data_IF_521589350692
#
_entry.id   IF_521589350692
#
_cell.length_a   1.000
_cell.length_b   1.000
_cell.length_c   1.000
_cell.angle_alpha   90.00
_cell.angle_beta   90.00
_cell.angle_gamma   90.00
#
_symmetry.space_group_name_H-M   'P 1'
#
loop_
_entity.id
_entity.type
_entity.pdbx_description
1 polymer ?
#
# COMPACT_ATOMS: atom_id res chain seq x y z
N UNK A 1 1.65 -9.48 19.49
CA UNK A 1 1.90 -8.42 19.96
C UNK A 1 1.30 -7.31 19.12
N UNK A 2 0.76 -6.22 19.05
CA UNK A 2 0.14 -5.17 18.42
C UNK A 2 1.10 -4.99 17.90
N UNK A 3 1.33 -4.28 16.33
CA UNK A 3 2.10 -3.79 16.06
C UNK A 3 0.80 -2.75 14.57
N UNK A 4 1.70 -1.68 14.49
CA UNK A 4 0.71 -0.49 13.65
C UNK A 4 2.08 0.39 12.93
N UNK A 5 1.15 -0.03 11.44
CA UNK A 5 2.02 0.72 10.25
C UNK A 5 0.50 2.15 10.00
N UNK A 6 1.33 3.77 10.25
CA UNK A 6 0.67 4.89 9.07
C UNK A 6 1.43 5.42 8.67
N UNK A 7 0.63 6.20 7.39
CA UNK A 7 1.31 6.92 6.25
C UNK A 7 0.46 7.75 5.86
N UNK A 8 1.21 8.65 5.46
CA UNK A 8 0.41 9.98 5.10
C UNK A 8 1.11 10.20 3.42
N UNK A 9 0.03 10.06 2.48
CA UNK A 9 0.72 10.55 1.05
C UNK A 9 -0.18 11.72 1.08
N UNK A 10 0.54 12.99 0.43
CA UNK A 10 0.43 13.88 -0.36
C UNK A 10 -0.07 13.89 -1.96
N UNK A 11 -1.28 14.06 -2.32
CA UNK A 11 -1.89 13.50 -3.29
C UNK A 11 -1.34 14.83 -4.59
N UNK A 12 -0.68 16.00 -4.28
CA UNK A 12 -0.47 16.66 -5.63
C UNK A 12 1.10 15.87 -5.59
N UNK A 13 1.17 16.06 -4.65
CA UNK A 13 2.95 15.09 -4.41
C UNK A 13 3.15 13.71 -5.35
N UNK A 14 2.05 12.57 -4.86
CA UNK A 14 1.67 11.80 -5.53
C UNK A 14 1.67 11.50 -7.02
N UNK A 15 0.81 12.69 -7.95
CA UNK A 15 0.32 12.91 -8.87
C UNK A 15 1.92 13.66 -9.73
N UNK A 16 2.31 14.53 -9.25
CA UNK A 16 3.24 14.79 -9.90
C UNK A 16 4.61 13.83 -9.97
N UNK A 17 4.45 12.77 -9.00
CA UNK A 17 5.76 11.88 -9.28
C UNK A 17 5.10 11.09 -10.39
N UNK A 18 3.60 10.52 -10.54
CA UNK A 18 2.92 9.86 -11.44
C UNK A 18 3.32 10.22 -13.25
N UNK A 19 2.95 11.88 -13.14
CA UNK A 19 3.55 12.25 -14.26
C UNK A 19 4.67 12.88 -15.12
N UNK A 20 5.58 12.73 -13.76
CA UNK A 20 6.88 12.99 -14.37
C UNK A 20 7.51 11.22 -14.47
N UNK A 21 7.31 10.48 -13.94
CA UNK A 21 8.15 9.69 -14.25
C UNK A 21 7.12 8.31 -15.16
N UNK A 22 5.65 8.70 -15.05
CA UNK A 22 4.41 7.93 -15.91
C UNK A 22 4.88 5.99 -15.70
N UNK A 23 4.18 5.10 -16.55
CA UNK A 23 4.36 3.84 -16.13
C UNK A 23 5.62 3.18 -15.28
N UNK A 24 6.74 3.25 -15.53
CA UNK A 24 7.89 3.00 -14.77
C UNK A 24 8.00 3.35 -13.23
N UNK A 25 7.10 4.38 -12.68
CA UNK A 25 6.63 4.36 -11.35
C UNK A 25 5.97 3.85 -11.08
N UNK A 26 4.71 3.57 -11.70
CA UNK A 26 3.16 2.88 -10.99
C UNK A 26 3.81 1.53 -11.17
N UNK A 27 4.62 1.03 -12.29
CA UNK A 27 4.68 -0.49 -12.21
C UNK A 27 5.47 -0.92 -11.74
N UNK A 28 6.31 -0.12 -10.18
CA UNK A 28 7.36 -0.65 -9.45
C UNK A 28 6.23 -0.91 -7.78
N UNK A 29 5.33 -0.18 -7.99
CA UNK A 29 4.20 0.16 -7.07
C UNK A 29 3.14 -0.56 -6.91
N UNK A 30 2.68 -0.57 -7.86
CA UNK A 30 0.84 -1.35 -8.26
C UNK A 30 1.32 -2.85 -9.15
N UNK A 31 0.20 -4.04 -9.46
CA UNK A 31 0.34 -4.86 -9.46
C UNK A 31 -0.64 -4.86 -11.24
N UNK A 32 -0.26 -5.61 -12.25
CA UNK A 32 -1.25 -4.98 -13.19
C UNK A 32 -2.71 -5.05 -12.70
N UNK A 33 -3.11 -6.23 -12.31
CA UNK A 33 -4.76 -5.74 -11.77
C UNK A 33 -5.25 -4.57 -10.84
N UNK A 34 -4.07 -4.28 -9.84
CA UNK A 34 -4.25 -2.69 -9.24
C UNK A 34 -4.41 -1.50 -10.26
N UNK A 35 -3.38 -1.52 -11.22
CA UNK A 35 -3.70 -0.41 -11.98
C UNK A 35 -4.87 -0.98 -13.05
N UNK A 36 -5.62 -1.65 -13.42
CA UNK A 36 -6.73 -1.91 -14.10
C UNK A 36 -8.15 -1.60 -12.89
N UNK A 37 -8.21 -2.04 -11.97
CA UNK A 37 -8.76 -2.03 -11.19
C UNK A 37 -9.36 -0.38 -10.85
N UNK A 38 -8.52 0.31 -10.29
CA UNK A 38 -8.08 1.32 -9.49
C UNK A 38 -8.18 2.36 -10.23
N UNK A 39 -8.58 3.44 -9.96
CA UNK A 39 -8.04 4.91 -10.54
C UNK A 39 -7.07 5.69 -10.36
N UNK A 40 -5.83 6.39 -10.95
CA UNK A 40 -4.82 7.06 -10.28
C UNK A 40 -5.20 7.81 -8.82
N UNK A 41 -6.32 8.35 -8.58
CA UNK A 41 -6.60 8.68 -7.44
C UNK A 41 -6.16 7.91 -6.07
N UNK A 42 -7.03 6.50 -6.23
CA UNK A 42 -6.88 5.48 -5.55
C UNK A 42 -5.80 5.09 -5.29
N UNK A 43 -4.59 5.02 -6.47
CA UNK A 43 -3.59 4.82 -6.62
C UNK A 43 -2.38 5.20 -5.58
N UNK A 44 -2.78 6.11 -4.92
CA UNK A 44 -2.48 6.75 -3.51
C UNK A 44 -2.41 6.49 -2.49
N UNK A 45 -4.25 5.59 -1.97
CA UNK A 45 -4.25 4.85 -1.30
C UNK A 45 -3.59 3.81 -1.03
N UNK A 46 -3.55 2.97 -2.59
CA UNK A 46 -2.64 1.64 -2.30
C UNK A 46 -0.96 2.23 -2.10
N UNK A 47 -0.57 3.06 -2.60
CA UNK A 47 0.56 3.11 -2.46
C UNK A 47 0.70 3.48 -0.98
N UNK A 48 0.08 4.43 -0.14
CA UNK A 48 0.30 4.64 1.28
C UNK A 48 -0.18 3.36 2.26
N UNK A 49 -0.88 2.29 2.07
CA UNK A 49 -1.19 1.40 2.69
C UNK A 49 -0.36 0.65 2.51
N UNK A 50 0.57 0.04 1.08
CA UNK A 50 1.99 -0.40 1.26
C UNK A 50 2.98 -0.08 1.60
N UNK A 51 3.08 1.49 2.06
CA UNK A 51 4.13 1.93 2.79
C UNK A 51 4.07 1.30 4.50
N UNK A 52 2.69 1.50 4.59
CA UNK A 52 1.74 1.07 5.94
C UNK A 52 2.59 0.00 6.17
N UNK A 53 2.41 -1.40 5.37
CA UNK A 53 2.70 -2.15 5.59
C UNK A 53 4.46 -2.53 5.57
N UNK A 54 5.01 -1.51 5.24
CA UNK A 54 6.57 -1.86 5.10
C UNK A 54 6.77 -1.22 6.08
N UNK A 55 6.14 -0.28 6.98
CA UNK A 55 6.27 0.16 8.59
C UNK A 55 6.03 -1.11 9.38
N UNK A 56 4.76 -1.82 9.12
CA UNK A 56 4.90 -2.79 10.12
C UNK A 56 5.72 -4.45 10.17
N UNK A 57 6.52 -4.15 9.09
CA UNK A 57 7.17 -5.22 9.06
C UNK A 57 8.90 -4.74 8.73
N UNK A 58 9.08 -3.59 9.03
CA UNK A 58 10.07 -2.46 9.24
C UNK A 58 10.73 -2.23 8.11
N UNK A 59 10.88 -3.34 7.50
CA UNK A 59 11.76 -2.82 5.67
C UNK A 59 11.30 -4.43 4.65
N UNK A 60 11.34 -4.00 3.28
CA UNK A 60 11.01 -5.19 2.69
C UNK A 60 12.31 -5.81 2.68
N UNK A 61 12.39 -7.59 2.87
CA UNK A 61 13.37 -8.46 2.61
C UNK A 61 14.14 -8.12 0.84
N UNK A 62 15.42 -8.18 0.95
CA UNK A 62 16.05 -8.51 -0.49
C UNK A 62 15.47 -9.45 -1.07
N UNK A 63 15.44 -8.96 -2.56
CA UNK A 63 14.75 -9.37 -3.89
C UNK A 63 12.65 -9.32 -4.10
N UNK A 64 12.36 -8.76 -2.75
CA UNK A 64 10.75 -8.19 -2.25
C UNK A 64 10.68 -6.87 -3.31
N UNK A 65 9.76 -6.49 -3.53
CA UNK A 65 9.09 -5.10 -3.94
C UNK A 65 7.64 -4.80 -3.87
N UNK A 66 6.98 -3.82 -3.56
CA UNK A 66 5.79 -3.28 -3.40
C UNK A 66 4.52 -4.30 -3.95
N UNK A 67 4.67 -4.92 -5.24
CA UNK A 67 3.93 -5.52 -6.10
C UNK A 67 3.57 -7.01 -5.08
N UNK A 68 4.43 -7.53 -4.50
CA UNK A 68 4.66 -8.59 -3.45
C UNK A 68 3.85 -8.41 -2.22
N UNK A 69 3.21 -7.09 -1.79
CA UNK A 69 1.94 -6.95 -1.35
C UNK A 69 0.98 -6.49 -2.17
N UNK A 70 -0.26 -7.25 -1.88
CA UNK A 70 -1.99 -6.87 -2.80
C UNK A 70 -2.68 -6.07 -1.82
N UNK A 71 -3.36 -5.28 -2.10
CA UNK A 71 -4.15 -4.19 -1.31
C UNK A 71 -5.55 -3.93 -2.32
N UNK A 72 -6.74 -4.29 -1.31
CA UNK A 72 -7.87 -4.51 -1.45
C UNK A 72 -8.45 -3.34 -1.40
N UNK A 73 -9.40 -2.22 -2.29
CA UNK A 73 -10.48 -1.57 -1.09
C UNK A 73 -11.27 -1.84 -1.12
N UNK A 74 -11.95 -2.09 0.56
CA UNK A 74 -13.24 -2.23 0.33
C UNK A 74 -14.74 -1.19 0.81
N UNK A 75 -15.38 -1.46 1.11
CA UNK A 75 -16.71 0.13 1.29
C UNK A 75 -16.63 0.23 2.63
N UNK A 76 -16.25 1.85 3.10
CA UNK A 76 -16.20 2.25 4.27
C UNK A 76 -14.70 2.79 4.93
N UNK A 77 -14.37 2.87 3.68
CA UNK A 77 -12.88 3.40 3.16
C UNK A 77 -11.85 2.28 4.18
N UNK A 78 -12.14 1.23 4.29
CA UNK A 78 -11.36 -0.18 4.50
C UNK A 78 -10.42 -0.43 3.83
N UNK A 79 -9.96 -1.44 4.35
CA UNK A 79 -8.59 -1.64 3.07
C UNK A 79 -8.04 -3.33 4.10
N UNK A 80 -8.09 -4.13 2.93
CA UNK A 80 -7.14 -5.63 3.17
C UNK A 80 -5.98 -5.65 2.77
N UNK A 81 -5.30 -5.45 3.06
CA UNK A 81 -3.92 -5.71 2.68
C UNK A 81 -3.12 -7.12 2.89
N UNK A 82 -3.26 -7.88 1.61
CA UNK A 82 -1.87 -9.35 1.78
C UNK A 82 -0.95 -9.70 1.11
N UNK A 83 -0.05 -9.62 2.29
CA UNK A 83 1.63 -10.49 1.95
C UNK A 83 1.39 -11.56 1.00
N UNK A 84 1.64 -11.29 -0.50
CA UNK A 84 1.84 -12.97 -1.76
C UNK A 84 2.81 -13.43 -1.06
N UNK A 85 3.21 -15.19 -0.80
CA UNK A 85 4.24 -15.91 -0.85
C UNK A 85 4.85 -15.38 -2.56
N UNK A 86 6.47 -15.37 -2.22
CA UNK A 86 7.07 -15.41 -0.86
C UNK A 86 7.64 -14.53 -0.21
N UNK A 87 6.85 -13.45 0.12
CA UNK A 87 6.67 -11.96 1.35
C UNK A 87 6.73 -12.37 2.28
N UNK A 88 5.39 -13.34 2.62
CA UNK A 88 4.75 -13.81 3.91
C UNK A 88 5.57 -14.62 4.28
N UNK A 89 6.16 -15.55 3.65
CA UNK A 89 7.26 -16.62 4.77
C UNK A 89 8.35 -16.47 4.97
N UNK A 90 8.61 -14.68 4.70
CA UNK A 90 10.09 -14.06 5.00
C UNK A 90 9.57 -13.04 6.54
N UNK A 91 8.73 -12.60 6.60
CA UNK A 91 8.29 -11.77 7.65
C UNK A 91 7.71 -12.65 8.46
N UNK A 92 7.91 -11.93 9.63
CA UNK A 92 7.49 -12.27 10.85
C UNK A 92 6.42 -11.58 11.30
N UNK A 93 4.86 -12.40 10.34
CA UNK A 93 3.75 -12.03 10.68
C UNK A 93 2.54 -13.05 11.42
N UNK A 94 1.50 -12.92 12.47
CA UNK A 94 0.73 -13.79 12.50
C UNK A 94 -0.12 -14.48 11.38
N UNK A 95 -0.48 -13.55 10.02
CA UNK A 95 -0.79 -13.62 9.10
C UNK A 95 -0.92 -12.57 8.13
N UNK A 96 -0.68 -13.39 6.79
CA UNK A 96 -0.71 -12.95 5.94
C UNK A 96 -1.79 -11.55 5.07
N UNK A 97 -2.50 -11.61 6.08
CA UNK A 97 -3.42 -10.41 5.70
C UNK A 97 -3.67 -9.40 6.86
N UNK A 98 -3.79 -8.34 6.72
CA UNK A 98 -3.54 -7.06 7.50
C UNK A 98 -4.87 -6.47 7.28
N UNK A 99 -6.21 -5.96 8.23
CA UNK A 99 -6.92 -4.83 7.95
C UNK A 99 -6.51 -3.56 8.42
N UNK A 100 -7.07 -2.56 7.66
CA UNK A 100 -6.57 -1.16 8.18
C UNK A 100 -7.95 -0.38 7.34
N UNK A 101 -7.95 1.04 7.59
CA UNK A 101 -8.68 2.48 6.90
C UNK A 101 -7.79 3.23 6.29
N UNK A 102 -8.59 3.98 5.14
CA UNK A 102 -7.93 5.43 4.84
C UNK A 102 -9.10 6.30 5.14
N UNK A 103 -8.35 7.44 5.58
CA UNK A 103 -9.31 8.53 5.42
C UNK A 103 -8.77 10.14 4.45
N UNK A 104 -9.27 10.19 3.58
CA UNK A 104 -9.30 11.38 2.58
C UNK A 104 -9.51 12.83 3.53
N UNK A 105 -7.91 13.99 3.18
CA UNK A 105 -8.13 14.84 3.58
C UNK A 105 -8.10 15.84 2.11
N UNK A 106 -8.20 16.99 2.23
CA UNK A 106 -8.10 18.10 1.22
C UNK A 106 -7.26 17.57 0.15
N UNK A 107 -5.82 17.69 0.72
CA UNK A 107 -4.71 17.82 0.38
C UNK A 107 -3.55 16.32 0.73
N UNK A 108 -4.38 15.34 1.32
CA UNK A 108 -3.60 14.17 1.39
C UNK A 108 -4.46 12.63 2.02
N UNK A 109 -3.77 11.94 2.14
CA UNK A 109 -4.45 10.54 2.20
C UNK A 109 -3.72 10.23 3.73
N UNK A 110 -4.39 9.50 4.44
CA UNK A 110 -3.46 8.89 5.45
C UNK A 110 -4.67 7.63 5.57
N UNK A 111 -3.36 6.74 6.22
CA UNK A 111 -3.90 5.58 5.74
C UNK A 111 -3.22 4.60 7.43
N UNK A 112 -4.29 3.98 8.03
CA UNK A 112 -3.41 3.14 9.20
C UNK A 112 -3.97 1.63 8.58
N UNK A 113 -2.85 0.82 9.62
CA UNK A 113 -3.35 -0.85 9.34
C UNK A 113 -2.60 -0.96 10.95
N UNK A 114 -3.28 -1.89 11.07
CA UNK A 114 -3.17 -2.80 12.65
C UNK A 114 -3.42 -3.76 12.26
N UNK A 115 -2.22 -4.48 13.29
CA UNK A 115 -1.93 -5.98 13.44
C UNK A 115 -2.34 -6.89 14.75
#
# INVERSE_FOLDING_TARGET
MIRVGIDLVDIERFKLAVSRSGEPFISRILTTDEVEQYDSHQWAILFSAKESVVKIIKQLPEGFCFKDIQVDILPNNELLVTLRDPLYERVDLPTNSIMGSYKEFKDCIVTHLIL
#
